data_IF_684974603980
#
_entry.id   IF_684974603980
#
_cell.length_a   1.000
_cell.length_b   1.000
_cell.length_c   1.000
_cell.angle_alpha   90.00
_cell.angle_beta   90.00
_cell.angle_gamma   90.00
#
_symmetry.space_group_name_H-M   'P 1'
#
loop_
_entity.id
_entity.type
_entity.pdbx_description
1 polymer ?
#
# COMPACT_ATOMS: atom_id res chain seq x y z
N UNK A 1 -32.97 19.61 -5.58
CA UNK A 1 -31.97 19.69 -4.70
C UNK A 1 -30.95 18.16 -5.62
N UNK A 2 -29.68 18.66 -6.09
CA UNK A 2 -29.15 17.75 -7.00
C UNK A 2 -27.82 17.39 -6.26
N UNK A 3 -28.01 15.95 -5.93
CA UNK A 3 -26.76 15.19 -4.87
C UNK A 3 -25.74 14.64 -6.16
N UNK A 4 -24.72 16.00 -6.54
CA UNK A 4 -23.72 15.49 -6.93
C UNK A 4 -22.36 15.15 -6.02
N UNK A 5 -21.87 15.57 -5.01
CA UNK A 5 -21.26 15.42 -4.23
C UNK A 5 -20.67 13.61 -3.33
N UNK A 6 -21.63 13.20 -3.88
CA UNK A 6 -21.35 11.52 -2.95
C UNK A 6 -20.31 11.15 -3.92
N UNK A 7 -20.05 10.97 -5.52
CA UNK A 7 -19.37 9.83 -5.93
C UNK A 7 -17.81 10.38 -5.40
N UNK A 8 -17.59 11.37 -5.37
CA UNK A 8 -15.54 11.80 -5.26
C UNK A 8 -15.26 11.43 -4.09
N UNK A 9 -16.09 11.46 -3.03
CA UNK A 9 -15.64 10.75 -1.31
C UNK A 9 -15.40 9.02 -1.95
N UNK A 10 -16.46 8.42 -2.37
CA UNK A 10 -16.25 6.90 -1.81
C UNK A 10 -15.26 6.39 -2.74
N UNK A 11 -14.61 7.15 -3.70
CA UNK A 11 -12.83 6.85 -4.81
C UNK A 11 -12.26 7.26 -3.85
N UNK A 12 -11.82 8.57 -3.52
CA UNK A 12 -10.65 8.65 -2.13
C UNK A 12 -10.91 7.73 -0.76
N UNK A 13 -12.01 6.90 -0.62
CA UNK A 13 -12.14 6.80 0.93
C UNK A 13 -11.59 5.44 0.63
N UNK A 14 -12.24 4.74 -0.65
CA UNK A 14 -11.78 3.61 -1.27
C UNK A 14 -10.64 3.10 -1.66
N UNK A 15 -9.91 4.05 -1.86
CA UNK A 15 -8.04 4.22 -1.89
C UNK A 15 -7.29 4.11 -0.83
N UNK A 16 -7.81 4.98 -0.07
CA UNK A 16 -7.49 5.27 1.37
C UNK A 16 -7.53 3.81 1.97
N UNK A 17 -8.80 3.46 2.01
CA UNK A 17 -9.03 2.16 2.83
C UNK A 17 -7.80 0.61 1.89
N UNK A 18 -7.99 0.77 0.79
CA UNK A 18 -7.18 -0.09 0.15
C UNK A 18 -5.32 -0.23 0.71
N UNK A 19 -5.06 1.17 0.56
CA UNK A 19 -3.84 1.51 0.86
C UNK A 19 -3.52 0.91 2.67
N UNK A 20 -4.61 0.94 3.66
CA UNK A 20 -4.45 0.90 4.85
C UNK A 20 -4.46 -0.74 5.30
N UNK A 21 -5.24 -1.66 4.11
CA UNK A 21 -5.16 -2.77 4.16
C UNK A 21 -4.10 -3.48 3.27
N UNK A 22 -3.44 -3.24 2.29
CA UNK A 22 -2.09 -3.35 2.01
C UNK A 22 -0.87 -3.03 2.83
N UNK A 23 -0.74 -1.71 3.01
CA UNK A 23 0.51 -1.26 4.32
C UNK A 23 0.41 -2.65 5.91
N UNK A 24 -0.69 -2.79 6.19
CA UNK A 24 -0.83 -3.71 7.11
C UNK A 24 -0.56 -5.46 6.52
N UNK A 25 -0.71 -5.63 5.56
CA UNK A 25 -0.61 -6.86 5.08
C UNK A 25 1.09 -6.86 4.90
N UNK A 26 1.80 -6.24 4.46
CA UNK A 26 3.20 -5.55 4.04
C UNK A 26 4.01 -5.91 5.63
N UNK A 27 3.49 -5.09 6.07
CA UNK A 27 4.03 -4.97 7.87
C UNK A 27 4.16 -6.48 8.61
N UNK A 28 2.47 -6.99 8.10
CA UNK A 28 2.69 -7.92 9.12
C UNK A 28 3.99 -9.31 8.38
N UNK A 29 3.68 -9.23 7.00
CA UNK A 29 4.87 -10.11 6.43
C UNK A 29 6.51 -9.63 6.88
N UNK A 30 6.49 -8.52 6.53
CA UNK A 30 7.93 -7.63 7.29
C UNK A 30 8.16 -8.02 8.49
N UNK A 31 7.46 -7.90 9.43
CA UNK A 31 7.54 -8.79 10.88
C UNK A 31 7.51 -10.09 10.89
N UNK A 32 7.61 -11.18 10.21
CA UNK A 32 7.65 -12.20 9.88
C UNK A 32 6.37 -12.99 10.43
N UNK A 33 5.06 -12.76 10.82
CA UNK A 33 4.22 -12.71 11.71
C UNK A 33 4.37 -13.02 12.94
N UNK A 34 5.35 -11.95 13.58
CA UNK A 34 5.71 -12.15 15.04
C UNK A 34 4.86 -11.27 15.77
N UNK A 35 4.19 -10.20 14.66
CA UNK A 35 2.74 -9.45 15.71
C UNK A 35 1.24 -9.95 14.80
N UNK A 36 0.51 -9.92 15.53
CA UNK A 36 -0.85 -10.05 15.48
C UNK A 36 -1.34 -8.96 14.76
N UNK A 37 -2.32 -9.10 13.54
CA UNK A 37 -2.56 -8.37 12.17
C UNK A 37 -3.58 -7.46 12.99
N UNK A 38 -4.40 -7.63 14.49
CA UNK A 38 -5.01 -6.72 15.20
C UNK A 38 -4.44 -5.71 15.33
N UNK A 39 -2.94 -5.84 15.97
CA UNK A 39 -2.09 -4.95 16.44
C UNK A 39 -1.49 -3.75 15.57
N UNK A 40 -2.06 -4.38 14.48
CA UNK A 40 -0.86 -3.33 13.43
C UNK A 40 -2.14 -2.43 12.88
N UNK A 41 -3.51 -3.33 12.51
CA UNK A 41 -4.80 -2.29 12.45
C UNK A 41 -4.78 -1.12 13.09
N UNK A 42 -4.32 -0.85 14.26
CA UNK A 42 -4.71 0.52 15.20
C UNK A 42 -4.21 1.47 14.57
N UNK A 43 -5.56 2.37 14.38
CA UNK A 43 -5.62 4.28 14.07
C UNK A 43 -4.70 4.35 14.23
N UNK A 44 -3.89 4.40 15.45
CA UNK A 44 -2.56 5.13 15.82
C UNK A 44 -1.16 4.76 14.85
N UNK A 45 -1.47 3.78 14.35
CA UNK A 45 -0.72 3.37 12.88
C UNK A 45 -0.86 3.51 11.89
N UNK A 46 -2.01 4.00 11.43
CA UNK A 46 -2.53 3.96 10.19
C UNK A 46 -1.33 4.75 9.21
N UNK A 47 -0.74 5.91 9.61
CA UNK A 47 0.08 7.04 8.95
C UNK A 47 1.47 5.90 8.31
N UNK A 48 2.03 5.06 9.46
CA UNK A 48 3.05 4.29 9.20
C UNK A 48 2.65 3.30 8.29
N UNK A 49 1.35 2.61 8.11
CA UNK A 49 1.43 1.76 7.81
C UNK A 49 0.90 2.02 6.30
N UNK A 50 0.61 3.08 5.56
CA UNK A 50 0.51 4.10 4.20
C UNK A 50 1.85 4.05 3.96
N UNK A 51 2.65 4.99 4.81
CA UNK A 51 4.48 4.96 4.10
C UNK A 51 4.81 4.08 3.83
N UNK A 52 4.47 2.91 4.78
CA UNK A 52 5.17 1.53 4.29
C UNK A 52 4.97 0.62 2.95
N UNK A 53 3.45 0.81 3.03
CA UNK A 53 3.05 0.67 1.76
C UNK A 53 2.99 0.86 0.56
N UNK A 54 3.07 2.47 0.52
CA UNK A 54 3.81 3.62 -0.05
C UNK A 54 5.55 3.58 -0.71
N UNK A 55 6.48 2.99 0.47
CA UNK A 55 7.47 2.80 0.05
C UNK A 55 7.67 1.12 -0.78
N UNK A 56 7.22 0.36 -0.59
CA UNK A 56 7.39 -1.09 -0.44
C UNK A 56 6.69 -1.00 -2.37
N UNK A 57 5.50 0.03 -2.46
CA UNK A 57 5.36 -0.44 -3.93
C UNK A 57 6.55 0.77 -4.47
N UNK A 58 7.04 1.42 -4.50
CA UNK A 58 8.15 2.41 -5.63
C UNK A 58 9.08 1.67 -5.09
N UNK A 59 9.80 0.68 -4.45
CA UNK A 59 10.56 -0.25 -4.52
C UNK A 59 10.52 -1.48 -5.66
N UNK A 60 8.88 -2.10 -5.35
CA UNK A 60 9.01 -2.96 -6.40
C UNK A 60 8.75 -2.61 -7.78
N UNK A 61 8.24 -1.40 -8.06
CA UNK A 61 8.55 -0.44 -9.39
C UNK A 61 9.75 -0.41 -9.99
N UNK A 62 10.65 0.27 -9.35
CA UNK A 62 12.40 0.26 -9.08
C UNK A 62 12.98 -1.22 -9.48
N UNK A 63 12.07 -2.34 -8.92
CA UNK A 63 12.91 -3.92 -8.93
C UNK A 63 12.48 -4.36 -10.33
N UNK A 64 11.04 -4.04 -10.54
CA UNK A 64 10.58 -4.41 -12.03
C UNK A 64 11.70 -3.58 -13.30
N UNK A 65 11.69 -2.52 -13.32
CA UNK A 65 12.11 -1.56 -14.22
C UNK A 65 13.85 -1.77 -14.64
N UNK A 66 14.49 -1.99 -13.03
CA UNK A 66 15.65 -2.92 -13.20
C UNK A 66 15.99 -3.60 -14.23
N UNK A 67 14.77 -4.85 -13.86
CA UNK A 67 14.89 -6.25 -14.21
C UNK A 67 14.24 -6.31 -15.84
N UNK A 68 13.43 -5.69 -16.52
CA UNK A 68 13.28 -5.07 -17.54
C UNK A 68 14.63 -4.48 -18.60
N UNK A 69 15.54 -3.66 -17.65
CA UNK A 69 16.87 -2.68 -18.58
C UNK A 69 17.63 -4.08 -18.45
N UNK A 70 17.88 -4.99 -17.61
CA UNK A 70 18.93 -5.97 -17.68
C UNK A 70 18.62 -7.33 -18.37
N UNK A 71 17.34 -7.29 -18.52
CA UNK A 71 16.82 -8.27 -19.83
C UNK A 71 16.85 -7.76 -20.91
N UNK A 72 16.83 -6.64 -21.29
CA UNK A 72 17.23 -5.82 -22.59
C UNK A 72 18.47 -6.10 -23.23
N UNK A 73 18.89 -5.53 -22.31
CA UNK A 73 20.38 -5.53 -21.96
C UNK A 73 21.10 -6.59 -22.43
N UNK A 74 20.60 -8.07 -22.17
CA UNK A 74 21.16 -9.42 -21.88
C UNK A 74 20.40 -10.21 -22.96
N UNK A 75 20.23 -9.54 -24.35
CA UNK A 75 19.17 -9.87 -25.56
C UNK A 75 20.15 -8.60 -26.22
#
# INVERSE_FOLDING_TARGET
>A
MKNNNLKWNTSGDSEFKTSEWMGAIVRYFFFLGTKKFDTLYKENQIWKNALVGWLFKVILLLGVFYLALVLMNSN
#
